data_IF_749241095484
#
_entry.id   IF_749241095484
#
_cell.length_a   1.000
_cell.length_b   1.000
_cell.length_c   1.000
_cell.angle_alpha   90.00
_cell.angle_beta   90.00
_cell.angle_gamma   90.00
#
_symmetry.space_group_name_H-M   'P 1'
#
loop_
_entity.id
_entity.type
_entity.pdbx_description
1 polymer ?
#
# COMPACT_ATOMS: atom_id res chain seq x y z
N UNK A 1 -13.57 -11.55 2.36
CA UNK A 1 -12.73 -11.48 1.03
C UNK A 1 -11.07 -10.68 1.84
N UNK A 2 -10.17 -11.25 1.37
CA UNK A 2 -8.36 -10.28 1.27
C UNK A 2 -8.65 -9.31 0.02
N UNK A 3 -8.07 -8.30 0.19
CA UNK A 3 -7.96 -7.40 -1.21
C UNK A 3 -6.95 -8.42 -1.63
N UNK A 4 -6.51 -8.78 -2.83
CA UNK A 4 -5.82 -9.26 -3.17
C UNK A 4 -5.01 -8.14 -3.83
N UNK A 5 -5.49 -7.42 -4.51
CA UNK A 5 -4.72 -5.78 -5.04
C UNK A 5 -4.37 -4.92 -3.92
N UNK A 6 -3.31 -4.65 -3.82
CA UNK A 6 -2.85 -3.75 -3.44
C UNK A 6 -2.25 -2.08 -3.98
N UNK A 7 -2.92 -0.98 -3.84
CA UNK A 7 -2.50 0.30 -5.09
C UNK A 7 -1.96 1.06 -3.74
N UNK A 8 -0.74 1.46 -4.03
CA UNK A 8 0.30 2.06 -3.62
C UNK A 8 0.85 3.39 -3.83
N UNK A 9 0.02 4.46 -3.59
CA UNK A 9 0.22 6.12 -4.64
C UNK A 9 0.90 7.10 -3.49
N UNK A 10 1.64 8.14 -4.35
CA UNK A 10 2.37 8.84 -3.87
C UNK A 10 2.99 9.66 -4.53
N UNK A 11 3.96 10.68 -4.19
CA UNK A 11 4.78 11.31 -4.99
C UNK A 11 6.38 10.22 -5.36
N UNK A 12 6.78 10.61 -6.45
CA UNK A 12 8.56 10.47 -6.14
C UNK A 12 9.28 10.47 -4.72
N UNK A 13 9.82 9.61 -4.10
CA UNK A 13 10.63 9.64 -3.01
C UNK A 13 10.00 9.54 -1.93
N UNK A 14 8.51 9.16 -1.92
CA UNK A 14 7.85 9.22 -0.67
C UNK A 14 7.57 7.89 -0.08
N UNK A 15 8.17 6.89 -0.65
CA UNK A 15 8.47 5.68 0.14
C UNK A 15 7.78 4.64 -0.52
N UNK A 16 7.37 4.52 -1.55
CA UNK A 16 6.25 3.54 -2.23
C UNK A 16 6.97 2.38 -2.17
N UNK A 17 8.37 2.04 -2.81
CA UNK A 17 9.62 0.85 -2.73
C UNK A 17 9.35 0.35 -1.14
N UNK A 18 9.80 1.27 -0.41
CA UNK A 18 9.72 0.84 1.01
C UNK A 18 8.64 -0.41 1.45
N UNK A 19 7.55 0.29 1.09
CA UNK A 19 6.20 -0.45 1.93
C UNK A 19 5.96 -1.62 0.21
N UNK A 20 6.47 -1.35 -0.55
CA UNK A 20 5.97 -2.83 -1.06
C UNK A 20 7.02 -3.90 -1.27
N UNK A 21 8.42 -3.41 -0.81
CA UNK A 21 9.00 -4.60 -0.38
C UNK A 21 8.99 -5.05 0.82
N UNK A 22 8.43 -4.30 2.04
CA UNK A 22 7.57 -4.35 3.14
C UNK A 22 6.70 -5.86 2.90
N UNK A 23 5.25 -5.48 1.89
CA UNK A 23 4.16 -6.37 1.59
C UNK A 23 4.52 -7.59 0.64
N UNK A 24 5.83 -7.49 -0.23
CA UNK A 24 5.91 -8.36 -0.64
C UNK A 24 6.90 -9.54 0.13
N UNK A 25 7.97 -9.17 1.01
CA UNK A 25 8.21 -10.44 2.08
C UNK A 25 7.18 -10.67 3.14
N UNK A 26 6.15 -10.09 3.06
CA UNK A 26 5.38 -10.97 4.00
C UNK A 26 4.46 -11.95 2.81
N UNK A 27 4.20 -11.55 1.49
CA UNK A 27 3.75 -12.63 0.55
C UNK A 27 4.71 -13.84 0.15
N UNK A 28 5.92 -13.30 -0.07
CA UNK A 28 7.05 -15.07 0.09
C UNK A 28 7.68 -15.40 1.01
N UNK A 29 7.16 -15.37 2.53
CA UNK A 29 7.38 -16.46 3.39
C UNK A 29 6.31 -16.96 3.03
N UNK A 30 5.06 -17.07 2.42
CA UNK A 30 4.73 -18.40 1.30
C UNK A 30 5.14 -19.06 0.91
N UNK A 31 5.26 -20.58 1.27
CA UNK A 31 6.20 -21.30 0.27
C UNK A 31 5.72 -21.50 -1.01
N UNK A 32 6.19 -21.15 -2.38
CA UNK A 32 6.02 -21.36 -3.73
C UNK A 32 5.31 -20.03 -4.10
N UNK A 33 5.40 -18.78 -3.51
CA UNK A 33 5.00 -17.60 -4.33
C UNK A 33 6.35 -16.97 -5.20
N UNK A 34 6.26 -16.99 -6.31
CA UNK A 34 6.87 -15.96 -6.93
C UNK A 34 7.03 -14.34 -7.18
N UNK A 35 7.87 -13.52 -7.10
CA UNK A 35 7.62 -12.11 -7.35
C UNK A 35 7.86 -12.04 -8.90
N UNK A 36 7.42 -10.80 -9.55
CA UNK A 36 7.43 -10.74 -10.88
C UNK A 36 7.46 -8.91 -10.30
N UNK A 37 8.52 -8.03 -10.91
CA UNK A 37 8.35 -7.20 -11.60
C UNK A 37 7.97 -6.52 -12.89
N UNK A 38 6.93 -5.63 -13.13
CA UNK A 38 6.06 -5.21 -13.89
C UNK A 38 6.17 -3.80 -14.27
N UNK A 39 6.72 -3.37 -15.24
CA UNK A 39 6.96 -1.76 -16.00
C UNK A 39 6.06 -1.33 -17.07
N UNK A 40 5.73 -0.06 -17.51
CA UNK A 40 5.49 0.09 -19.06
C UNK A 40 5.97 -0.66 -19.80
N UNK A 41 6.98 -1.03 -19.88
CA UNK A 41 7.66 -1.65 -21.25
C UNK A 41 7.28 -3.63 -21.10
N UNK A 42 7.03 -3.95 -20.11
CA UNK A 42 6.38 -5.31 -19.90
C UNK A 42 4.94 -5.27 -19.65
N UNK A 43 4.33 -4.58 -19.64
CA UNK A 43 2.87 -4.70 -18.88
C UNK A 43 1.92 -5.18 -19.82
N UNK A 44 2.05 -5.30 -21.13
CA UNK A 44 1.51 -5.89 -22.26
C UNK A 44 0.97 -7.07 -22.14
N UNK A 45 2.56 -7.66 -22.36
CA UNK A 45 2.99 -8.92 -22.26
C UNK A 45 1.97 -9.66 -20.96
N UNK A 46 2.59 -9.01 -19.90
CA UNK A 46 2.39 -9.85 -18.63
C UNK A 46 1.05 -9.95 -18.61
N UNK A 47 -0.09 -8.59 -19.04
CA UNK A 47 -1.52 -8.83 -18.85
C UNK A 47 -1.75 -9.92 -19.74
N UNK A 48 -1.34 -10.07 -20.74
CA UNK A 48 -1.73 -10.77 -22.19
C UNK A 48 -1.22 -12.67 -21.50
N UNK A 49 -0.45 -12.49 -20.77
CA UNK A 49 -0.22 -14.14 -20.34
C UNK A 49 -0.44 -14.49 -18.69
N UNK A 50 -1.22 -13.52 -18.16
CA UNK A 50 -1.98 -13.80 -16.72
C UNK A 50 -2.26 -15.33 -16.36
N UNK A 51 -2.66 -15.99 -17.25
CA UNK A 51 -3.01 -17.41 -16.79
C UNK A 51 -1.96 -18.09 -16.82
N UNK A 52 -0.55 -17.80 -17.31
CA UNK A 52 0.55 -18.45 -17.08
C UNK A 52 1.02 -18.90 -15.93
N UNK A 53 0.60 -17.60 -15.11
CA UNK A 53 0.95 -17.37 -13.45
C UNK A 53 -0.26 -18.30 -12.38
N UNK A 54 0.66 -19.04 -11.18
CA UNK A 54 -0.06 -19.74 -10.71
C UNK A 54 0.00 -19.21 -9.24
N UNK A 55 1.11 -19.14 -8.76
CA UNK A 55 1.56 -18.82 -7.06
C UNK A 55 2.01 -17.62 -7.19
N UNK A 56 1.89 -15.97 -7.24
CA UNK A 56 3.11 -15.31 -7.80
C UNK A 56 2.30 -14.01 -7.70
N UNK A 57 3.01 -13.13 -7.30
CA UNK A 57 2.79 -11.66 -6.67
C UNK A 57 3.53 -10.73 -7.81
N UNK A 58 2.71 -10.01 -8.82
CA UNK A 58 3.14 -9.24 -9.30
C UNK A 58 3.38 -7.71 -8.79
N UNK A 59 4.44 -7.39 -9.17
CA UNK A 59 5.06 -5.83 -8.54
C UNK A 59 4.81 -4.90 -9.78
N UNK A 60 3.57 -4.13 -9.75
CA UNK A 60 3.82 -3.08 -11.04
C UNK A 60 3.80 -1.89 -10.42
N UNK A 61 4.99 -1.24 -11.10
CA UNK A 61 5.11 0.02 -11.49
C UNK A 61 4.87 0.55 -12.87
N UNK A 62 3.30 1.08 -12.73
CA UNK A 62 2.95 1.99 -14.33
C UNK A 62 2.44 3.43 -13.88
N UNK A 63 2.57 4.06 -15.15
CA UNK A 63 1.86 5.03 -14.83
C UNK A 63 0.45 5.57 -15.69
N UNK A 64 -0.02 4.33 -15.86
CA UNK A 64 -0.85 4.22 -16.75
C UNK A 64 -2.02 3.23 -16.80
N UNK A 65 -1.92 2.75 -15.72
CA UNK A 65 -3.13 1.08 -15.63
C UNK A 65 -4.64 1.60 -16.58
N UNK A 66 -5.00 1.53 -17.51
CA UNK A 66 -6.10 1.71 -18.04
C UNK A 66 -7.46 0.56 -17.35
N UNK A 67 -8.89 0.38 -17.57
CA UNK A 67 -9.49 0.27 -17.43
C UNK A 67 -9.65 -1.50 -17.61
N UNK A 68 -9.29 -1.69 -18.93
CA UNK A 68 -9.11 -3.14 -19.16
C UNK A 68 -8.00 -4.04 -19.02
N UNK A 69 -6.90 -3.21 -18.53
CA UNK A 69 -5.87 -4.11 -17.52
C UNK A 69 -6.11 -3.82 -15.99
N UNK A 70 -6.97 -3.17 -15.36
CA UNK A 70 -7.52 -3.09 -14.00
C UNK A 70 -8.50 -4.25 -14.20
N UNK A 71 -9.32 -4.73 -15.15
CA UNK A 71 -10.52 -5.59 -14.89
C UNK A 71 -9.85 -6.87 -15.14
N UNK A 72 -8.79 -6.98 -16.05
CA UNK A 72 -7.48 -8.17 -16.30
C UNK A 72 -7.06 -8.90 -14.74
N UNK A 73 -6.17 -7.62 -14.10
CA UNK A 73 -5.65 -7.84 -12.91
C UNK A 73 -6.71 -8.42 -11.70
N UNK A 74 -8.11 -8.22 -11.94
CA UNK A 74 -9.38 -8.05 -10.70
C UNK A 74 -9.76 -9.47 -10.84
N UNK A 75 -9.69 -10.41 -12.27
CA UNK A 75 -9.76 -11.62 -12.95
C UNK A 75 -8.90 -12.66 -12.42
N UNK A 76 -7.47 -11.90 -12.66
CA UNK A 76 -6.22 -12.63 -12.13
C UNK A 76 -6.10 -13.21 -10.65
N UNK A 77 -6.58 -12.31 -9.96
CA UNK A 77 -6.31 -12.72 -8.52
C UNK A 77 -8.01 -13.07 -7.69
N UNK A 78 -8.86 -13.26 -8.42
CA UNK A 78 -10.25 -13.92 -7.91
C UNK A 78 -10.39 -15.27 -8.45
N UNK A 79 -9.06 -15.50 -9.10
CA UNK A 79 -9.25 -16.92 -9.94
C UNK A 79 -8.54 -18.08 -8.06
N UNK A 80 -9.46 -18.70 -7.52
CA UNK A 80 -9.57 -19.30 -6.17
C UNK A 80 -8.93 -20.72 -6.49
N UNK A 81 -8.15 -21.29 -7.83
CA UNK A 81 -7.43 -22.31 -7.73
C UNK A 81 -6.04 -21.80 -7.28
N UNK A 82 -5.70 -20.61 -7.41
CA UNK A 82 -4.34 -20.02 -7.46
C UNK A 82 -4.06 -18.83 -6.26
N UNK A 83 -3.20 -18.77 -5.81
CA UNK A 83 -2.12 -17.91 -4.80
C UNK A 83 -1.59 -16.53 -5.67
N UNK A 84 -2.63 -15.87 -5.73
CA UNK A 84 -2.38 -14.19 -6.46
C UNK A 84 -2.60 -12.97 -5.73
N UNK A 85 -1.68 -12.55 -6.18
CA UNK A 85 -1.45 -11.29 -5.89
C UNK A 85 -1.23 -9.69 -6.89
N UNK A 86 -1.10 -8.86 -6.41
CA UNK A 86 -0.77 -7.60 -7.03
C UNK A 86 -0.67 -6.31 -6.17
N UNK A 87 0.59 -5.71 -6.42
CA UNK A 87 0.87 -4.55 -5.95
C UNK A 87 1.07 -3.71 -6.82
N UNK A 88 0.27 -2.63 -6.98
CA UNK A 88 0.03 -1.48 -7.88
C UNK A 88 1.32 -0.46 -6.95
N UNK A 89 1.98 0.53 -7.79
CA UNK A 89 2.56 1.51 -7.26
C UNK A 89 2.48 2.70 -8.60
N UNK A 90 2.14 3.65 -7.68
CA UNK A 90 1.78 4.58 -9.00
C UNK A 90 2.03 6.05 -8.60
N UNK A 91 2.23 7.12 -9.27
CA UNK A 91 1.92 8.72 -8.65
C UNK A 91 1.01 9.12 -8.34
N UNK A 92 -0.13 8.65 -9.14
CA UNK A 92 -1.80 8.99 -8.98
C UNK A 92 -2.75 8.75 -8.27
N UNK A 93 -3.57 9.15 -7.63
CA UNK A 93 -4.54 8.78 -6.45
C UNK A 93 -5.38 7.96 -7.32
N UNK A 94 -6.02 7.23 -7.17
CA UNK A 94 -6.77 6.06 -7.25
C UNK A 94 -8.08 6.55 -7.23
N UNK A 95 -8.76 6.64 -8.94
CA UNK A 95 -10.53 6.69 -8.66
C UNK A 95 -11.08 5.70 -8.31
N UNK A 96 -12.18 6.43 -8.10
CA UNK A 96 -13.27 5.64 -7.46
C UNK A 96 -13.85 3.67 -7.38
N UNK A 97 -13.10 3.66 -8.75
CA UNK A 97 -13.77 1.96 -8.97
C UNK A 97 -12.46 1.50 -8.37
N UNK A 98 -11.25 1.80 -8.47
CA UNK A 98 -10.01 0.97 -7.72
C UNK A 98 -10.24 0.86 -6.79
N UNK A 99 -10.44 2.46 -5.64
CA UNK A 99 -11.05 2.07 -4.61
C UNK A 99 -11.56 0.97 -4.10
N UNK A 100 -12.80 0.49 -4.73
CA UNK A 100 -13.79 -0.22 -4.05
C UNK A 100 -13.02 -1.63 -3.99
N UNK A 101 -12.07 -2.01 -4.92
CA UNK A 101 -11.36 -3.07 -5.15
C UNK A 101 -9.89 -3.52 -5.00
N UNK A 102 -9.44 -2.73 -4.13
CA UNK A 102 -8.07 -2.76 -3.76
C UNK A 102 -8.00 -2.21 -2.47
N UNK A 103 -6.91 -2.88 -1.85
CA UNK A 103 -6.47 -2.10 -0.50
C UNK A 103 -5.54 -0.74 -0.88
N UNK A 104 -5.89 0.47 -0.59
CA UNK A 104 -5.68 1.51 -0.89
C UNK A 104 -4.44 2.15 0.33
N UNK A 105 -2.83 2.33 -0.56
CA UNK A 105 -1.83 2.67 0.74
C UNK A 105 -1.84 4.24 0.07
N UNK A 106 -1.66 5.26 0.83
CA UNK A 106 -1.27 6.62 0.77
C UNK A 106 0.57 6.88 1.53
N UNK A 107 1.14 7.00 0.70
CA UNK A 107 2.80 7.47 1.00
C UNK A 107 3.18 9.08 0.73
N UNK A 108 3.65 9.73 1.82
CA UNK A 108 3.74 10.79 2.03
C UNK A 108 5.05 11.83 2.58
N UNK A 109 5.60 12.47 2.03
CA UNK A 109 6.15 13.77 2.70
C UNK A 109 5.40 14.50 3.31
N UNK A 110 6.40 15.61 4.33
CA UNK A 110 7.76 15.09 4.82
C UNK A 110 7.97 13.51 5.20
N UNK A 111 7.38 13.16 5.78
CA UNK A 111 7.34 12.29 7.08
C UNK A 111 7.60 10.83 6.83
N UNK A 112 8.21 9.96 5.52
CA UNK A 112 7.92 8.74 5.04
C UNK A 112 7.29 7.95 5.68
N UNK A 113 5.70 8.42 5.42
CA UNK A 113 4.70 6.88 5.87
C UNK A 113 4.41 6.57 5.24
N UNK A 114 3.45 5.78 5.21
CA UNK A 114 1.80 5.29 4.91
C UNK A 114 0.58 5.59 5.77
N UNK A 115 -0.13 5.61 4.96
CA UNK A 115 -1.51 5.71 5.85
C UNK A 115 -2.79 5.18 4.99
N UNK A 116 -3.87 4.33 5.51
CA UNK A 116 -4.65 3.43 4.62
C UNK A 116 -6.36 3.38 5.24
N UNK A 117 -6.95 3.67 4.64
CA UNK A 117 -8.41 3.01 5.50
C UNK A 117 -8.55 1.91 5.50
N UNK A 118 -9.21 0.95 7.14
CA UNK A 118 -9.48 0.07 7.23
C UNK A 118 -10.62 -0.87 7.36
N UNK A 119 -11.11 0.76 7.50
CA UNK A 119 -13.10 0.40 7.79
C UNK A 119 -13.14 1.82 7.30
N UNK A 120 -14.56 2.43 7.27
CA UNK A 120 -15.13 3.23 6.78
C UNK A 120 -14.73 4.47 7.95
N UNK A 121 -14.68 4.58 9.38
CA UNK A 121 -14.44 5.43 9.93
C UNK A 121 -13.05 5.49 10.65
N UNK A 122 -12.33 4.27 9.93
CA UNK A 122 -10.96 3.72 11.03
C UNK A 122 -9.87 3.90 10.05
N UNK A 123 -8.62 4.92 10.43
CA UNK A 123 -7.47 4.80 9.61
C UNK A 123 -6.16 4.52 10.25
N UNK A 124 -5.54 3.58 9.34
CA UNK A 124 -3.80 3.52 10.04
C UNK A 124 -3.00 4.31 9.00
N UNK A 125 -1.92 4.61 10.74
CA UNK A 125 -1.04 5.09 9.47
C UNK A 125 0.37 4.47 10.16
N UNK A 126 1.45 4.38 9.66
CA UNK A 126 2.94 3.57 10.23
C UNK A 126 3.53 4.46 9.51
N UNK A 127 4.68 4.74 10.13
CA UNK A 127 6.33 4.95 9.73
C UNK A 127 7.30 4.59 9.26
N UNK A 128 7.68 4.56 7.85
CA UNK A 128 8.61 3.29 7.08
C UNK A 128 9.67 3.18 7.76
N UNK A 129 10.11 3.71 8.53
CA UNK A 129 10.91 3.30 9.71
C UNK A 129 10.68 3.31 10.64
N UNK A 130 9.74 3.14 11.17
CA UNK A 130 8.92 3.14 12.66
C UNK A 130 8.10 1.51 13.01
N UNK A 131 8.40 1.08 13.43
CA UNK A 131 7.30 -0.16 14.15
C UNK A 131 6.29 0.33 14.44
N UNK A 132 5.92 1.45 14.41
CA UNK A 132 4.66 2.39 15.18
C UNK A 132 3.34 2.42 14.14
N UNK A 133 2.29 1.52 14.72
CA UNK A 133 1.30 2.26 14.26
C UNK A 133 0.51 2.55 15.11
N UNK A 134 -0.62 3.71 14.36
CA UNK A 134 -1.30 4.01 14.99
C UNK A 134 -2.64 4.31 14.32
N UNK A 135 -3.98 4.25 15.24
CA UNK A 135 -5.13 3.73 14.07
C UNK A 135 -6.32 5.57 14.56
N UNK A 136 -6.65 5.73 13.82
CA UNK A 136 -8.08 6.77 14.11
C UNK A 136 -9.65 7.05 13.68
N UNK A 137 -10.00 8.22 13.98
CA UNK A 137 -10.95 8.20 12.89
C UNK A 137 -10.90 9.00 11.65
N UNK A 138 -9.86 9.59 12.04
CA UNK A 138 -9.09 10.28 10.59
C UNK A 138 -7.88 10.37 10.69
N UNK A 139 -7.93 10.29 9.01
CA UNK A 139 -6.78 10.15 8.44
C UNK A 139 -5.52 11.14 9.01
N UNK A 140 -5.98 12.70 9.26
CA UNK A 140 -4.75 13.64 9.53
C UNK A 140 -4.68 12.95 11.22
N UNK A 141 -5.30 12.86 11.74
CA UNK A 141 -5.00 12.04 13.53
C UNK A 141 -4.24 10.81 13.32
N UNK A 142 -4.25 10.36 12.42
CA UNK A 142 -3.87 8.97 12.19
C UNK A 142 -2.40 9.11 12.11
N UNK A 143 -2.14 10.14 11.20
CA UNK A 143 -1.06 10.46 10.39
C UNK A 143 -0.30 11.46 11.98
N UNK A 144 -0.71 12.25 12.75
CA UNK A 144 -0.39 12.83 13.58
C UNK A 144 0.17 12.22 14.63
N UNK A 145 -0.64 10.87 14.84
CA UNK A 145 0.31 9.90 16.30
C UNK A 145 1.21 9.37 16.18
N UNK A 146 1.50 9.54 14.51
CA UNK A 146 2.79 8.36 14.08
C UNK A 146 3.92 9.69 14.16
N UNK A 147 3.61 10.74 13.93
CA UNK A 147 4.37 11.98 14.19
C UNK A 147 4.76 12.61 15.51
N UNK A 148 3.92 12.64 16.33
CA UNK A 148 3.73 13.18 17.88
C UNK A 148 4.76 12.82 18.49
N UNK A 149 5.29 11.83 18.51
CA UNK A 149 6.29 11.43 19.42
C UNK A 149 7.77 11.83 18.96
N UNK A 150 7.77 12.80 18.27
CA UNK A 150 9.53 13.73 18.24
C UNK A 150 9.03 15.17 18.63
N UNK A 151 8.08 15.59 19.26
CA UNK A 151 7.53 16.84 19.89
C UNK A 151 6.92 16.22 20.93
N UNK A 152 7.30 15.21 22.21
CA UNK A 152 6.86 16.07 23.56
C UNK A 152 8.72 15.97 24.03
N UNK A 153 8.38 17.67 24.22
CA UNK A 153 7.66 17.96 25.32
C UNK A 153 8.62 18.39 26.86
N UNK A 154 9.23 20.24 26.43
CA UNK A 154 9.98 19.82 27.67
C UNK A 154 8.92 20.50 28.78
N UNK A 155 9.29 20.10 29.60
CA UNK A 155 8.34 19.80 31.27
C UNK A 155 8.14 20.85 31.94
N UNK A 156 7.85 21.92 31.35
CA UNK A 156 7.70 23.02 32.56
C UNK A 156 6.49 22.56 33.72
N UNK A 157 6.89 21.64 34.19
CA UNK A 157 5.85 22.04 35.60
C UNK A 157 6.10 23.04 36.00
N UNK A 158 4.82 23.29 35.93
CA UNK A 158 4.33 24.72 37.02
C UNK A 158 4.33 24.20 38.10
N UNK A 159 5.41 24.37 39.10
CA UNK A 159 5.49 24.58 40.24
C UNK A 159 4.91 25.71 41.24
N UNK A 160 3.27 25.67 41.54
CA UNK A 160 2.67 25.92 42.02
C UNK A 160 2.62 25.23 42.97
N UNK A 161 2.81 26.06 44.52
CA UNK A 161 2.22 25.27 45.59
C UNK A 161 3.38 24.25 46.84
N UNK A 162 4.49 25.23 47.14
CA UNK A 162 4.46 25.14 48.68
C UNK A 162 5.16 25.93 49.06
#
# INVERSE_FOLDING_TARGET
MQNHIIYIFGKPGTGKTFLSDEIEKDFLKNEGYDSIAVNDSNLKEIISNLNQFRNTLLVIQSKNLNKHQMQALKRFVQDEEFQRAVVIQSEFDPDSEIRNYCKVYETGYPYYLWVTQIEDNLWEAKGVKSEKVARAHEKNQACELVRGYKSGGSNRINREGF
#
